data_IF_154979207348
#
_entry.id   IF_154979207348
#
_cell.length_a   1.000
_cell.length_b   1.000
_cell.length_c   1.000
_cell.angle_alpha   90.00
_cell.angle_beta   90.00
_cell.angle_gamma   90.00
#
_symmetry.space_group_name_H-M   'P 1'
#
loop_
_entity.id
_entity.type
_entity.pdbx_description
1 polymer ?
#
# COMPACT_ATOMS: atom_id res chain seq x y z
N UNK A 1 19.22 -1.60 15.83
CA UNK A 1 18.50 -2.35 15.52
C UNK A 1 17.09 -2.37 14.72
N UNK A 2 17.20 -2.12 13.60
CA UNK A 2 16.12 -2.10 12.99
C UNK A 2 14.78 -3.34 12.74
N UNK A 3 13.42 -2.44 12.86
CA UNK A 3 12.77 -3.50 14.12
C UNK A 3 11.71 -4.41 12.76
N UNK A 4 11.85 -6.05 13.48
CA UNK A 4 10.63 -6.94 12.30
C UNK A 4 9.51 -6.28 12.32
N UNK A 5 8.97 -5.10 13.32
CA UNK A 5 7.61 -4.39 13.48
C UNK A 5 7.23 -4.27 12.19
N UNK A 6 8.15 -3.36 11.19
CA UNK A 6 7.76 -2.85 9.94
C UNK A 6 7.67 -3.54 9.22
N UNK A 7 8.09 -4.67 8.58
CA UNK A 7 7.75 -5.79 7.68
C UNK A 7 6.21 -6.93 8.20
N UNK A 8 6.17 -6.52 9.26
CA UNK A 8 4.59 -7.22 10.15
C UNK A 8 3.72 -6.44 10.02
N UNK A 9 3.89 -5.21 10.12
CA UNK A 9 2.75 -3.95 9.87
C UNK A 9 2.64 -4.65 8.11
N UNK A 10 3.75 -4.09 7.54
CA UNK A 10 3.53 -4.46 6.02
C UNK A 10 2.66 -5.88 5.41
N UNK A 11 2.78 -6.65 5.48
CA UNK A 11 2.41 -8.21 5.94
C UNK A 11 0.74 -8.12 6.02
N UNK A 12 0.22 -7.53 7.17
CA UNK A 12 -1.00 -7.21 7.61
C UNK A 12 -1.56 -6.79 6.76
N UNK A 13 -1.06 -5.34 6.89
CA UNK A 13 -1.45 -4.25 5.58
C UNK A 13 -2.26 -4.87 3.96
N UNK A 14 -0.54 -5.57 3.83
CA UNK A 14 -1.42 -6.29 2.29
C UNK A 14 -2.57 -6.99 2.43
N UNK A 15 -2.13 -8.19 3.30
CA UNK A 15 -3.58 -9.47 3.74
C UNK A 15 -4.86 -8.36 4.05
N UNK A 16 -4.84 -7.08 4.43
CA UNK A 16 -5.72 -6.67 4.74
C UNK A 16 -6.88 -6.07 3.64
N UNK A 17 -5.70 -5.35 2.45
CA UNK A 17 -6.40 -5.43 1.22
C UNK A 17 -7.10 -6.45 0.32
N UNK A 18 -6.32 -7.66 0.68
CA UNK A 18 -6.39 -8.61 -0.23
C UNK A 18 -7.72 -8.87 0.31
N UNK A 19 -7.96 -9.14 1.44
CA UNK A 19 -9.27 -9.61 2.15
C UNK A 19 -10.19 -8.49 1.46
N UNK A 20 -9.86 -7.41 1.70
CA UNK A 20 -11.25 -6.30 1.38
C UNK A 20 -11.54 -6.20 -0.02
N UNK A 21 -10.67 -6.30 -0.85
CA UNK A 21 -10.73 -6.30 -2.28
C UNK A 21 -10.64 -7.69 -2.94
N UNK A 22 -11.11 -8.71 -2.08
CA UNK A 22 -11.42 -10.10 -2.07
C UNK A 22 -12.19 -10.05 -3.72
N UNK A 23 -13.16 -10.07 -3.68
CA UNK A 23 -13.84 -9.85 -4.77
C UNK A 23 -13.62 -8.87 -5.83
N UNK A 24 -12.58 -7.81 -5.74
CA UNK A 24 -11.83 -6.26 -6.43
C UNK A 24 -10.36 -7.24 -6.70
N UNK A 25 -10.08 -8.33 -7.42
CA UNK A 25 -9.09 -8.61 -8.08
C UNK A 25 -7.94 -7.19 -8.20
N UNK A 26 -8.46 -6.56 -9.47
CA UNK A 26 -8.04 -5.69 -10.08
C UNK A 26 -7.31 -4.50 -9.00
N UNK A 27 -8.19 -3.95 -8.12
CA UNK A 27 -7.67 -2.97 -7.24
C UNK A 27 -6.52 -3.34 -5.86
N UNK A 28 -6.48 -4.73 -5.86
CA UNK A 28 -4.92 -5.42 -5.22
C UNK A 28 -3.96 -5.30 -6.34
N UNK A 29 -4.03 -5.84 -7.57
CA UNK A 29 -3.23 -5.71 -8.86
C UNK A 29 -3.01 -4.31 -8.45
N UNK A 30 -3.38 -2.84 -9.03
CA UNK A 30 -2.83 -2.31 -8.85
C UNK A 30 -2.41 -1.21 -8.07
N UNK A 31 -2.32 -1.78 -6.90
CA UNK A 31 -1.57 -1.66 -5.41
C UNK A 31 -0.26 -1.82 -5.69
N UNK A 32 0.05 -3.31 -6.21
CA UNK A 32 1.08 -4.09 -5.85
C UNK A 32 2.02 -3.45 -6.81
N UNK A 33 1.58 -3.01 -8.40
CA UNK A 33 1.64 -2.17 -9.87
C UNK A 33 2.62 -1.02 -9.04
N UNK A 34 1.71 -0.38 -8.52
CA UNK A 34 2.34 0.88 -7.43
C UNK A 34 3.57 0.92 -6.60
N UNK A 35 3.24 -0.15 -5.69
CA UNK A 35 4.32 -0.82 -4.97
C UNK A 35 5.96 -1.15 -5.51
N UNK A 36 5.31 -1.85 -6.78
CA UNK A 36 6.30 -2.47 -7.54
C UNK A 36 7.12 -1.44 -8.40
N UNK A 37 6.54 0.14 -8.90
CA UNK A 37 7.28 0.94 -9.66
C UNK A 37 7.97 1.90 -8.87
N UNK A 38 7.53 1.94 -7.22
CA UNK A 38 8.10 2.77 -6.06
C UNK A 38 9.63 2.06 -5.81
N UNK A 39 9.45 0.29 -5.94
CA UNK A 39 10.85 -0.08 -6.05
C UNK A 39 11.76 -0.05 -6.99
N UNK A 40 11.25 -0.07 -8.40
CA UNK A 40 11.76 -0.43 -9.62
C UNK A 40 12.79 0.98 -9.96
N UNK A 41 11.63 1.96 -10.10
CA UNK A 41 12.27 3.55 -10.71
C UNK A 41 12.38 4.41 -9.64
N UNK A 42 12.34 4.25 -7.84
CA UNK A 42 12.94 4.82 -7.21
C UNK A 42 11.66 5.88 -7.59
N UNK A 43 10.12 5.81 -7.75
CA UNK A 43 9.19 7.05 -7.84
C UNK A 43 9.43 7.84 -6.60
N UNK A 44 9.17 9.27 -6.73
CA UNK A 44 8.97 9.72 -5.26
C UNK A 44 8.37 9.16 -4.54
N UNK A 45 7.78 8.91 -3.17
CA UNK A 45 7.16 8.76 -2.29
C UNK A 45 5.32 9.27 -2.34
N UNK A 46 5.98 10.66 -2.56
CA UNK A 46 4.43 11.62 -2.94
C UNK A 46 3.71 11.09 -4.30
N UNK A 47 4.37 10.45 -5.09
CA UNK A 47 3.84 9.81 -6.54
C UNK A 47 2.95 8.47 -6.11
N UNK A 48 3.91 8.09 -5.23
CA UNK A 48 3.30 6.67 -4.68
C UNK A 48 2.11 7.04 -3.92
N UNK A 49 1.94 7.65 -2.77
CA UNK A 49 0.78 8.71 -1.84
C UNK A 49 -0.27 8.88 -3.06
N UNK A 50 0.27 9.51 -4.17
CA UNK A 50 -0.87 10.40 -4.62
C UNK A 50 -1.94 8.80 -5.48
N UNK A 51 -1.61 8.11 -6.01
CA UNK A 51 -1.90 6.96 -6.76
C UNK A 51 -2.55 5.96 -5.40
N UNK A 52 -1.68 5.76 -4.58
CA UNK A 52 -2.71 5.08 -3.35
C UNK A 52 -3.77 5.58 -3.24
N UNK A 53 -3.66 6.92 -2.82
CA UNK A 53 -5.08 8.31 -2.80
C UNK A 53 -6.09 7.78 -3.73
N UNK A 54 -5.80 8.01 -4.72
CA UNK A 54 -6.71 7.52 -5.71
C UNK A 54 -7.34 6.36 -5.57
N UNK A 55 -6.73 5.05 -5.34
CA UNK A 55 -6.75 3.96 -5.24
C UNK A 55 -7.79 3.44 -4.26
N UNK A 56 -7.17 4.20 -2.99
CA UNK A 56 -8.27 4.00 -1.66
C UNK A 56 -9.26 5.26 -1.63
N UNK A 57 -9.93 5.88 -2.10
CA UNK A 57 -10.20 6.96 -1.86
C UNK A 57 -11.55 6.82 -0.69
N UNK A 58 -12.56 6.01 -1.44
CA UNK A 58 -13.48 4.70 -0.44
C UNK A 58 -12.80 4.55 0.38
N UNK A 59 -11.88 4.58 0.82
CA UNK A 59 -10.93 3.38 2.22
C UNK A 59 -10.02 4.20 2.60
N UNK A 60 -10.44 5.10 3.68
CA UNK A 60 -9.55 6.49 4.26
C UNK A 60 -9.32 5.88 5.52
N UNK A 61 -8.90 4.40 5.75
CA UNK A 61 -8.76 3.66 6.88
C UNK A 61 -7.00 3.22 6.22
N UNK A 62 -7.41 2.57 4.72
CA UNK A 62 -6.07 2.16 4.84
C UNK A 62 -5.15 3.04 3.57
N UNK A 63 -5.89 4.17 3.81
CA UNK A 63 -4.48 5.56 3.65
C UNK A 63 -4.11 5.55 4.47
N UNK A 64 -4.77 5.49 5.89
CA UNK A 64 -4.78 5.84 7.13
C UNK A 64 -3.65 4.80 7.23
N UNK A 65 -3.45 3.68 7.34
CA UNK A 65 -2.67 2.63 7.78
C UNK A 65 -1.07 2.76 6.14
N UNK A 66 -1.52 3.00 5.53
CA UNK A 66 -0.30 3.14 4.44
C UNK A 66 0.43 4.85 5.14
N UNK A 67 0.01 5.39 5.72
CA UNK A 67 0.76 6.27 6.41
C UNK A 67 2.30 5.81 7.21
N UNK A 68 1.58 4.82 8.05
CA UNK A 68 2.56 4.06 8.95
C UNK A 68 3.28 3.05 8.53
N UNK A 69 3.20 2.73 7.22
CA UNK A 69 4.27 2.18 6.51
C UNK A 69 5.47 2.95 5.95
N UNK A 70 5.56 4.02 5.53
CA UNK A 70 6.25 5.24 4.99
C UNK A 70 7.49 5.48 6.33
N UNK A 71 8.77 5.27 6.05
CA UNK A 71 9.84 5.78 7.24
C UNK A 71 9.66 7.25 7.45
#
# INVERSE_FOLDING_TARGET
PEAPMEFNHAINYVTNIKKRFANEPETYKKFLEILHTYQKEQRGIKEVLDEVSELFAEHPDLLKEFTFFLP
#
